data_IF_428746969835
#
_entry.id   IF_428746969835
#
_cell.length_a   1.000
_cell.length_b   1.000
_cell.length_c   1.000
_cell.angle_alpha   90.00
_cell.angle_beta   90.00
_cell.angle_gamma   90.00
#
_symmetry.space_group_name_H-M   'P 1'
#
loop_
_entity.id
_entity.type
_entity.pdbx_description
1 polymer ?
#
# COMPACT_ATOMS: atom_id res chain seq x y z
N UNK A 1 -42.88 -1.81 -14.41
CA UNK A 1 -41.70 -0.47 -15.83
C UNK A 1 -40.39 -0.96 -15.18
N UNK A 2 -39.33 -0.46 -16.20
CA UNK A 2 -38.11 -1.21 -15.73
C UNK A 2 -37.40 0.35 -15.10
N UNK A 3 -36.44 -0.34 -13.87
CA UNK A 3 -36.04 0.98 -13.01
C UNK A 3 -34.59 1.67 -14.18
N UNK A 4 -34.61 3.03 -13.88
CA UNK A 4 -33.36 3.69 -14.45
C UNK A 4 -31.90 2.64 -14.06
N UNK A 5 -31.85 2.65 -13.20
CA UNK A 5 -30.88 2.16 -12.69
C UNK A 5 -30.62 0.26 -13.33
N UNK A 6 -31.67 -0.29 -13.44
CA UNK A 6 -31.45 -1.53 -14.13
C UNK A 6 -31.30 -1.30 -15.94
N UNK A 7 -31.63 -0.46 -16.14
CA UNK A 7 -31.23 -0.11 -17.54
C UNK A 7 -29.94 0.65 -17.86
N UNK A 8 -29.37 1.10 -17.03
CA UNK A 8 -27.76 1.58 -16.98
C UNK A 8 -26.60 0.33 -16.57
N UNK A 9 -27.24 -0.81 -15.56
CA UNK A 9 -26.55 -2.03 -14.84
C UNK A 9 -26.26 -3.09 -16.22
N UNK A 10 -27.91 -3.27 -17.43
CA UNK A 10 -27.70 -4.03 -18.05
C UNK A 10 -26.60 -3.16 -19.54
N UNK A 11 -26.68 -1.85 -19.47
CA UNK A 11 -26.25 -1.17 -20.44
C UNK A 11 -24.74 -1.33 -20.37
N UNK A 12 -24.22 -1.68 -19.21
CA UNK A 12 -22.92 -1.52 -18.40
C UNK A 12 -21.99 -2.96 -18.63
N UNK A 13 -23.29 -3.98 -18.47
CA UNK A 13 -22.83 -5.10 -18.98
C UNK A 13 -22.78 -5.69 -20.01
N UNK A 14 -23.35 -5.64 -21.14
CA UNK A 14 -23.18 -5.10 -22.58
C UNK A 14 -22.20 -4.63 -23.41
N UNK A 15 -21.60 -3.61 -22.54
CA UNK A 15 -20.97 -2.45 -23.32
C UNK A 15 -19.39 -3.60 -22.73
N UNK A 16 -19.29 -3.74 -21.69
CA UNK A 16 -18.02 -4.55 -21.02
C UNK A 16 -18.23 -5.79 -21.95
N UNK A 17 -18.87 -6.51 -22.37
CA UNK A 17 -19.20 -7.67 -23.17
C UNK A 17 -18.69 -7.41 -24.80
N UNK A 18 -19.36 -6.41 -25.37
CA UNK A 18 -18.45 -5.80 -26.47
C UNK A 18 -17.27 -5.36 -26.32
N UNK A 19 -16.67 -4.51 -25.15
CA UNK A 19 -15.17 -4.25 -25.51
C UNK A 19 -14.34 -5.39 -24.58
N UNK A 20 -14.66 -6.37 -24.02
CA UNK A 20 -14.10 -7.80 -24.23
C UNK A 20 -14.18 -8.24 -25.42
N UNK A 21 -15.08 -8.60 -26.04
CA UNK A 21 -15.14 -8.88 -27.64
C UNK A 21 -13.86 -8.21 -28.48
N UNK A 22 -13.87 -7.11 -28.47
CA UNK A 22 -13.32 -6.03 -29.06
C UNK A 22 -11.68 -6.29 -29.05
N UNK A 23 -11.37 -6.26 -27.61
CA UNK A 23 -10.06 -6.31 -27.21
C UNK A 23 -9.74 -8.36 -27.61
N UNK A 24 -10.60 -8.82 -26.94
CA UNK A 24 -9.75 -10.77 -27.58
C UNK A 24 -9.69 -10.67 -29.21
N UNK A 25 -10.21 -10.01 -30.17
CA UNK A 25 -10.71 -9.77 -31.73
C UNK A 25 -9.00 -8.86 -32.01
N UNK A 26 -8.77 -8.20 -31.63
CA UNK A 26 -7.38 -7.18 -31.65
C UNK A 26 -6.53 -7.87 -30.85
N UNK A 27 -6.46 -8.49 -30.28
CA UNK A 27 -5.00 -9.42 -29.38
C UNK A 27 -5.29 -10.56 -30.88
N UNK A 28 -5.71 -11.64 -31.02
CA UNK A 28 -5.75 -12.58 -31.97
C UNK A 28 -4.89 -12.15 -33.41
N UNK A 29 -5.00 -10.80 -33.85
CA UNK A 29 -5.07 -10.18 -34.65
C UNK A 29 -3.23 -9.45 -34.62
N UNK A 30 -2.81 -9.60 -33.10
CA UNK A 30 -1.10 -9.71 -32.87
C UNK A 30 -0.07 -10.66 -33.24
N UNK A 31 0.80 -10.69 -33.79
CA UNK A 31 1.40 -11.75 -33.48
C UNK A 31 1.70 -12.70 -31.90
N UNK A 32 2.23 -13.41 -31.86
CA UNK A 32 2.03 -13.94 -30.22
C UNK A 32 3.91 -13.54 -29.85
N UNK A 33 4.62 -13.03 -30.62
CA UNK A 33 5.79 -12.87 -29.85
C UNK A 33 5.60 -11.24 -29.20
N UNK A 34 4.74 -10.85 -30.15
CA UNK A 34 4.55 -9.30 -29.44
C UNK A 34 3.65 -9.34 -28.14
N UNK A 35 2.71 -10.79 -28.29
CA UNK A 35 1.80 -10.61 -26.99
C UNK A 35 2.75 -10.83 -25.55
N UNK A 36 3.42 -12.19 -26.09
CA UNK A 36 4.72 -12.34 -25.25
C UNK A 36 5.15 -11.26 -24.32
N UNK A 37 6.03 -10.31 -25.63
CA UNK A 37 6.66 -9.01 -24.90
C UNK A 37 5.65 -8.27 -23.83
N UNK A 38 4.55 -8.28 -24.50
CA UNK A 38 3.95 -6.99 -23.82
C UNK A 38 3.23 -7.69 -22.18
N UNK A 39 2.91 -8.95 -22.35
CA UNK A 39 3.08 -9.65 -21.27
C UNK A 39 4.13 -9.45 -20.12
N UNK A 40 5.61 -9.72 -20.76
CA UNK A 40 6.68 -9.79 -20.16
C UNK A 40 6.53 -8.46 -19.65
N UNK A 41 6.26 -7.35 -20.11
CA UNK A 41 6.79 -5.67 -19.93
C UNK A 41 5.29 -5.91 -18.95
N UNK A 42 4.54 -6.37 -19.06
CA UNK A 42 3.27 -6.20 -17.89
C UNK A 42 3.77 -6.65 -16.16
N UNK A 43 4.33 -7.82 -16.71
CA UNK A 43 4.63 -8.75 -15.11
C UNK A 43 6.09 -8.82 -14.97
N UNK A 44 7.03 -8.35 -15.40
CA UNK A 44 8.04 -7.48 -15.16
C UNK A 44 8.53 -6.54 -14.87
N UNK A 45 8.76 -6.03 -14.13
CA UNK A 45 8.74 -4.38 -13.67
C UNK A 45 10.30 -4.15 -14.61
N UNK A 46 10.67 -2.95 -15.36
CA UNK A 46 11.62 -3.10 -16.12
C UNK A 46 12.77 -2.93 -15.36
N UNK A 47 13.73 -3.83 -15.48
CA UNK A 47 15.18 -4.12 -15.13
C UNK A 47 15.51 -2.36 -15.31
N UNK A 48 16.12 -1.67 -14.26
CA UNK A 48 16.84 -0.99 -14.70
C UNK A 48 18.46 -0.92 -14.67
N UNK A 49 18.33 -1.09 -16.37
CA UNK A 49 20.26 -1.51 -16.33
C UNK A 49 20.68 -0.14 -16.31
N UNK A 50 21.45 -0.49 -14.77
CA UNK A 50 22.48 0.73 -14.43
C UNK A 50 23.79 0.30 -15.54
N UNK A 51 23.88 1.40 -16.55
CA UNK A 51 24.72 1.66 -17.60
C UNK A 51 25.80 2.85 -16.23
N UNK A 52 26.94 1.97 -15.65
CA UNK A 52 27.56 2.23 -14.85
C UNK A 52 28.52 3.23 -15.43
N UNK A 53 28.21 4.27 -15.26
CA UNK A 53 29.69 4.99 -16.62
C UNK A 53 30.95 4.86 -15.53
N UNK A 54 31.76 4.85 -16.06
CA UNK A 54 33.30 4.34 -15.59
C UNK A 54 33.57 5.84 -14.91
N UNK A 55 33.45 6.34 -14.15
CA UNK A 55 34.28 7.84 -13.48
C UNK A 55 35.95 7.52 -13.40
N UNK A 56 36.26 8.34 -14.30
CA UNK A 56 38.03 8.75 -14.89
C UNK A 56 38.00 9.54 -13.05
N UNK A 57 39.04 8.98 -12.78
CA UNK A 57 39.81 9.69 -11.39
C UNK A 57 40.83 10.51 -12.19
N UNK A 58 41.21 11.80 -11.81
CA UNK A 58 41.76 12.32 -11.93
C UNK A 58 43.61 12.16 -11.55
N UNK A 59 44.43 11.53 -11.87
CA UNK A 59 45.91 10.91 -11.69
C UNK A 59 46.19 12.40 -10.97
N UNK A 60 46.57 12.67 -9.81
CA UNK A 60 47.87 13.57 -9.05
C UNK A 60 49.35 12.99 -8.95
N UNK A 61 50.15 13.59 -8.84
CA UNK A 61 51.42 13.06 -8.71
C UNK A 61 51.87 12.63 -7.53
N UNK A 62 52.27 11.60 -7.84
CA UNK A 62 53.36 10.51 -6.56
C UNK A 62 54.54 11.14 -5.92
N UNK A 63 54.15 10.94 -4.67
CA UNK A 63 55.27 11.69 -3.67
C UNK A 63 55.43 10.55 -2.64
N UNK A 64 56.86 9.80 -2.51
CA UNK A 64 57.20 8.31 -2.12
C UNK A 64 56.92 7.97 -0.43
N UNK A 65 56.31 6.69 -0.73
CA UNK A 65 57.38 5.83 0.88
C UNK A 65 56.80 5.85 1.94
N UNK A 66 56.13 5.18 2.43
CA UNK A 66 56.83 3.96 3.43
C UNK A 66 55.73 2.94 3.40
N UNK A 67 56.39 1.51 3.94
CA UNK A 67 55.97 1.10 4.92
C UNK A 67 54.34 -0.32 4.38
N UNK A 68 54.98 -1.56 3.94
CA UNK A 68 54.04 -2.42 3.81
C UNK A 68 53.47 -3.19 5.07
N UNK A 69 52.32 -2.84 5.45
CA UNK A 69 52.00 -4.17 6.75
C UNK A 69 50.83 -5.55 5.53
N UNK A 70 51.21 -7.11 6.49
CA UNK A 70 50.98 -7.83 5.43
C UNK A 70 49.07 -7.74 6.11
N UNK A 71 48.13 -7.22 5.39
CA UNK A 71 47.09 -8.04 5.08
C UNK A 71 46.59 -9.46 5.86
N UNK A 72 45.62 -9.90 6.83
CA UNK A 72 45.57 -11.28 7.41
C UNK A 72 44.40 -11.79 5.22
N UNK A 73 44.54 -13.14 5.71
CA UNK A 73 43.62 -13.51 4.34
C UNK A 73 42.29 -13.74 4.78
N UNK A 74 41.78 -13.56 3.62
CA UNK A 74 40.39 -13.10 3.58
C UNK A 74 39.68 -15.21 3.29
N UNK A 75 39.16 -15.20 4.56
CA UNK A 75 38.27 -16.17 5.02
C UNK A 75 37.62 -16.16 4.14
N UNK A 76 36.94 -16.96 3.07
CA UNK A 76 36.40 -17.33 1.78
C UNK A 76 34.82 -17.25 2.10
N UNK A 77 34.66 -16.12 1.25
CA UNK A 77 33.19 -15.96 0.86
C UNK A 77 32.77 -17.12 -0.06
N UNK A 78 32.17 -18.13 1.40
CA UNK A 78 30.51 -18.67 0.19
C UNK A 78 29.94 -18.07 -0.85
N UNK A 79 29.70 -18.47 -2.33
CA UNK A 79 29.22 -18.06 -3.12
C UNK A 79 27.55 -18.77 -2.58
N UNK A 80 26.89 -17.53 -2.57
CA UNK A 80 25.38 -17.07 -2.19
C UNK A 80 24.58 -18.07 -3.63
N UNK A 81 24.38 -19.04 -3.04
CA UNK A 81 23.27 -19.90 -4.16
C UNK A 81 22.24 -19.37 -4.15
N UNK A 82 22.06 -18.26 -5.31
CA UNK A 82 20.64 -17.99 -5.29
C UNK A 82 19.40 -19.01 -5.39
N UNK A 83 18.98 -19.38 -4.58
CA UNK A 83 17.68 -19.66 -4.36
C UNK A 83 16.40 -19.07 -4.50
N UNK A 84 15.61 -18.77 -5.79
CA UNK A 84 14.77 -18.00 -5.72
C UNK A 84 13.89 -17.94 -4.92
N UNK A 85 13.81 -17.08 -3.74
CA UNK A 85 12.64 -17.10 -2.78
C UNK A 85 11.32 -17.03 -3.91
N UNK A 86 11.07 -17.88 -3.95
CA UNK A 86 9.31 -17.89 -4.36
C UNK A 86 8.56 -16.87 -3.20
N UNK A 87 7.81 -16.19 -4.39
CA UNK A 87 7.10 -15.01 -3.55
C UNK A 87 6.26 -16.03 -2.45
N UNK A 88 6.49 -15.77 -1.27
CA UNK A 88 5.36 -16.44 -0.37
C UNK A 88 4.07 -15.72 -0.41
N UNK A 89 3.44 -15.48 -1.04
CA UNK A 89 2.29 -15.58 -1.09
C UNK A 89 1.10 -16.53 -0.83
N UNK A 90 1.19 -16.87 0.36
CA UNK A 90 0.44 -17.81 1.40
C UNK A 90 -1.14 -17.58 0.76
N UNK A 91 -1.49 -18.32 0.06
CA UNK A 91 -3.17 -17.93 -0.72
C UNK A 91 -4.07 -18.86 0.50
N UNK A 92 -3.75 -18.71 1.36
CA UNK A 92 -4.77 -19.13 2.39
C UNK A 92 -5.30 -18.07 3.30
N UNK A 93 -4.31 -16.87 3.54
CA UNK A 93 -4.89 -15.42 3.46
C UNK A 93 -5.87 -15.09 3.29
N UNK A 94 -5.67 -14.83 2.08
CA UNK A 94 -7.10 -13.89 1.14
C UNK A 94 -8.20 -14.37 1.37
N UNK A 95 -8.47 -15.95 1.32
CA UNK A 95 -10.04 -16.75 1.05
C UNK A 95 -10.76 -16.04 1.98
N UNK A 96 -10.54 -15.49 2.99
CA UNK A 96 -11.53 -14.82 4.49
C UNK A 96 -11.10 -13.37 4.38
N UNK A 97 -10.95 -12.33 3.82
CA UNK A 97 -11.29 -11.34 4.18
C UNK A 97 -12.29 -10.62 3.51
N UNK A 98 -13.17 -11.21 2.57
CA UNK A 98 -14.36 -10.65 2.90
C UNK A 98 -15.29 -10.68 4.04
N UNK A 99 -15.18 -12.12 4.63
CA UNK A 99 -15.83 -12.43 5.92
C UNK A 99 -15.50 -11.87 6.95
N UNK A 100 -14.00 -11.08 7.40
CA UNK A 100 -13.31 -10.60 8.10
C UNK A 100 -14.28 -8.90 7.34
N UNK A 101 -13.78 -8.70 6.43
CA UNK A 101 -14.32 -7.19 6.57
C UNK A 101 -15.58 -6.78 6.70
N UNK A 102 -16.66 -7.74 6.26
CA UNK A 102 -18.37 -7.91 6.81
C UNK A 102 -18.83 -7.70 8.17
N UNK A 103 -17.76 -8.50 9.23
CA UNK A 103 -17.66 -8.83 10.46
C UNK A 103 -16.61 -7.26 11.35
N UNK A 104 -16.33 -6.43 10.53
CA UNK A 104 -15.63 -4.94 11.00
C UNK A 104 -17.19 -4.12 11.29
N UNK A 105 -18.16 -4.52 10.44
CA UNK A 105 -19.36 -3.46 10.35
C UNK A 105 -19.11 -2.14 10.48
N UNK A 106 -18.17 -1.65 9.00
CA UNK A 106 -17.59 -0.21 8.92
C UNK A 106 -18.44 0.99 8.25
N UNK A 107 -19.19 1.35 9.42
CA UNK A 107 -20.46 2.77 9.19
C UNK A 107 -19.84 3.59 9.68
N UNK A 108 -20.48 4.99 9.70
CA UNK A 108 -20.35 6.12 9.86
C UNK A 108 -20.27 6.46 11.77
N UNK A 109 -21.12 5.65 11.91
CA UNK A 109 -21.25 5.26 13.47
C UNK A 109 -20.06 4.55 13.95
N UNK A 110 -19.26 3.21 13.54
CA UNK A 110 -18.03 2.91 13.99
C UNK A 110 -16.85 3.26 13.78
N UNK A 111 -16.28 3.96 12.43
CA UNK A 111 -15.39 4.63 12.10
C UNK A 111 -14.39 5.36 13.04
N UNK A 112 -15.28 6.57 13.76
CA UNK A 112 -14.68 7.07 14.83
C UNK A 112 -13.85 6.42 16.04
N UNK A 113 -14.24 5.39 16.11
CA UNK A 113 -13.96 4.19 17.15
C UNK A 113 -12.73 3.44 16.90
N UNK A 114 -12.59 2.82 15.51
CA UNK A 114 -10.92 2.68 14.63
C UNK A 114 -10.40 3.64 15.20
N UNK A 115 -10.79 4.88 14.14
CA UNK A 115 -9.56 5.96 14.20
C UNK A 115 -9.09 6.10 15.84
N UNK A 116 -10.17 6.32 16.36
CA UNK A 116 -9.85 6.69 18.08
C UNK A 116 -8.34 5.25 18.58
N UNK A 117 -8.70 4.54 18.24
CA UNK A 117 -8.36 3.10 18.70
C UNK A 117 -7.05 3.22 17.96
N UNK A 118 -6.92 2.96 16.73
CA UNK A 118 -5.40 3.57 16.34
C UNK A 118 -4.38 4.13 16.06
N UNK A 119 -5.45 5.48 16.64
CA UNK A 119 -4.55 6.86 17.01
C UNK A 119 -3.76 6.38 18.51
N UNK A 120 -3.93 6.00 19.21
CA UNK A 120 -3.99 5.33 20.34
C UNK A 120 -2.82 4.60 20.22
N UNK A 121 -2.31 3.72 19.83
CA UNK A 121 -1.79 2.52 19.10
C UNK A 121 -0.30 3.19 18.68
N UNK A 122 0.55 3.95 19.36
CA UNK A 122 1.67 4.80 18.90
C UNK A 122 2.80 3.35 19.09
N UNK A 123 3.84 3.84 18.17
CA UNK A 123 5.19 2.79 18.60
C UNK A 123 5.70 2.53 19.79
N UNK A 124 5.85 3.85 20.64
CA UNK A 124 5.97 3.37 22.17
C UNK A 124 5.06 2.58 22.74
N UNK A 125 3.58 2.99 22.33
CA UNK A 125 2.75 1.66 23.57
C UNK A 125 3.11 0.15 22.33
N UNK A 126 3.34 0.06 21.50
CA UNK A 126 3.57 -1.31 20.49
C UNK A 126 4.48 -1.56 21.80
N UNK A 127 5.50 -1.34 21.39
CA UNK A 127 6.89 -1.57 22.15
C UNK A 127 6.54 -1.61 23.95
N UNK A 128 5.94 -1.09 24.40
CA UNK A 128 5.56 -0.86 25.99
C UNK A 128 4.60 -1.82 26.54
N UNK A 129 4.23 -2.27 25.24
CA UNK A 129 2.97 -3.18 25.60
C UNK A 129 3.27 -4.51 24.93
N UNK A 130 4.38 -5.20 24.54
CA UNK A 130 5.02 -5.96 23.92
C UNK A 130 4.10 -6.51 22.49
N UNK A 131 4.24 -5.91 21.85
CA UNK A 131 3.22 -6.29 20.43
C UNK A 131 4.53 -6.15 19.48
N UNK A 132 5.38 -5.21 19.31
CA UNK A 132 6.60 -4.95 18.91
C UNK A 132 8.20 -5.85 19.52
N UNK A 133 8.40 -6.90 19.02
CA UNK A 133 9.49 -7.69 19.83
C UNK A 133 11.18 -7.17 19.13
N UNK A 134 11.47 -6.59 19.81
CA UNK A 134 13.04 -5.83 18.93
C UNK A 134 12.94 -5.65 17.77
N UNK A 135 12.02 -4.35 17.30
CA UNK A 135 11.74 -3.94 15.81
C UNK A 135 13.01 -3.50 15.52
N UNK A 136 13.11 -3.14 14.06
CA UNK A 136 14.63 -1.72 13.38
C UNK A 136 14.21 -0.70 13.88
N UNK A 137 15.36 0.06 14.19
CA UNK A 137 15.05 1.88 14.13
C UNK A 137 14.38 2.05 13.45
N UNK A 138 13.73 3.00 13.30
CA UNK A 138 12.77 3.94 12.61
C UNK A 138 12.94 4.24 11.48
N UNK A 139 12.36 4.07 10.35
CA UNK A 139 12.85 4.17 9.03
C UNK A 139 14.21 3.45 8.45
N UNK A 140 13.95 2.41 9.32
CA UNK A 140 15.40 1.51 8.90
C UNK A 140 14.71 0.32 8.19
N UNK A 141 15.01 -0.90 7.92
CA UNK A 141 14.29 -2.09 7.71
C UNK A 141 12.68 -2.18 7.59
N UNK A 142 11.99 -3.02 6.83
CA UNK A 142 10.51 -3.49 7.06
C UNK A 142 10.46 -4.31 8.82
N UNK A 143 9.27 -4.36 9.22
CA UNK A 143 9.47 -4.81 10.42
C UNK A 143 8.37 -5.84 9.74
N UNK A 144 9.87 -7.40 9.92
CA UNK A 144 9.21 -8.36 9.63
C UNK A 144 8.54 -9.32 10.57
N UNK A 145 7.82 -10.08 10.10
CA UNK A 145 7.15 -10.69 10.74
C UNK A 145 7.56 -11.80 12.46
N UNK A 146 8.88 -12.00 12.28
CA UNK A 146 9.55 -12.19 13.85
C UNK A 146 9.88 -11.05 14.63
N UNK A 147 9.29 -9.84 14.44
CA UNK A 147 9.28 -8.87 15.17
C UNK A 147 7.95 -8.51 16.02
N UNK A 148 6.78 -9.38 15.87
CA UNK A 148 5.59 -8.93 15.83
C UNK A 148 5.29 -10.03 16.63
N UNK A 149 4.30 -9.82 18.11
CA UNK A 149 3.92 -10.25 18.72
C UNK A 149 2.65 -11.03 17.74
N UNK A 150 1.80 -12.49 18.43
CA UNK A 150 0.42 -12.50 17.38
C UNK A 150 -0.64 -11.72 17.09
N UNK A 151 -0.81 -10.81 18.44
CA UNK A 151 -1.56 -9.91 18.67
C UNK A 151 -1.45 -8.91 17.88
N UNK A 152 -0.11 -8.37 17.83
CA UNK A 152 0.22 -7.82 16.77
C UNK A 152 0.28 -7.52 15.27
N UNK A 153 0.50 -9.08 14.95
CA UNK A 153 0.00 -9.82 13.49
C UNK A 153 -1.51 -9.61 13.17
N UNK A 154 -2.80 -10.11 13.81
CA UNK A 154 -3.84 -9.49 14.37
C UNK A 154 -4.16 -8.32 14.34
N UNK A 155 -3.78 -7.74 14.63
CA UNK A 155 -3.92 -5.85 14.30
C UNK A 155 -3.53 -5.59 13.39
N UNK A 156 -1.94 -6.02 12.50
CA UNK A 156 -1.82 -5.52 11.49
C UNK A 156 -2.95 -5.95 10.07
N UNK A 157 -3.36 -7.08 10.26
CA UNK A 157 -4.36 -8.00 9.45
C UNK A 157 -5.64 -7.22 9.47
N UNK A 158 -6.04 -6.76 11.23
CA UNK A 158 -7.09 -5.57 11.09
C UNK A 158 -6.87 -4.55 10.54
N UNK A 159 -6.26 -3.72 10.05
CA UNK A 159 -5.35 -2.31 9.91
C UNK A 159 -5.96 -2.53 8.43
N UNK A 160 -4.77 -3.34 7.84
CA UNK A 160 -5.29 -4.21 6.24
C UNK A 160 -6.56 -4.31 5.85
N UNK A 161 -7.22 -5.04 6.61
CA UNK A 161 -8.83 -5.37 6.27
C UNK A 161 -9.72 -3.98 6.43
N UNK A 162 -9.03 -2.80 7.42
CA UNK A 162 -10.10 -1.48 7.10
C UNK A 162 -9.16 -0.81 6.10
N UNK A 163 -8.04 -0.79 6.21
CA UNK A 163 -7.89 -0.01 4.73
C UNK A 163 -7.90 -0.32 3.16
N UNK A 164 -8.40 -1.51 3.46
CA UNK A 164 -8.58 -2.16 2.18
C UNK A 164 -10.21 -2.15 2.27
N UNK A 165 -10.99 -1.84 3.03
CA UNK A 165 -12.82 -1.67 3.02
C UNK A 165 -12.74 -0.62 3.00
N UNK A 166 -11.82 0.21 2.90
CA UNK A 166 -12.10 2.16 2.93
C UNK A 166 -11.97 2.66 1.66
N UNK A 167 -10.71 2.09 0.95
CA UNK A 167 -9.83 1.91 -0.36
C UNK A 167 -11.14 1.50 -1.65
N UNK A 168 -11.72 0.14 -1.20
CA UNK A 168 -12.47 -0.68 -2.48
C UNK A 168 -13.59 -1.35 -2.09
N UNK A 169 -14.34 -1.11 -1.04
CA UNK A 169 -15.17 -2.63 -0.73
C UNK A 169 -16.59 -1.19 -0.26
N UNK A 170 -17.59 -1.71 -0.63
CA UNK A 170 -19.21 -1.12 -0.48
C UNK A 170 -20.21 -1.79 -0.14
N UNK A 171 -21.44 -1.22 -0.39
CA UNK A 171 -22.64 -2.18 0.54
C UNK A 171 -22.36 -3.54 0.26
N UNK A 172 -22.40 -3.94 -0.52
CA UNK A 172 -21.97 -5.57 -1.01
C UNK A 172 -21.01 -6.18 -0.03
N UNK A 173 -20.55 -5.85 0.32
CA UNK A 173 -19.10 -6.21 1.30
C UNK A 173 -19.25 -6.04 2.96
N UNK A 174 -20.47 -4.97 3.41
CA UNK A 174 -20.86 -4.94 5.26
C UNK A 174 -20.13 -3.35 4.85
N UNK A 175 -19.94 -2.73 3.86
CA UNK A 175 -19.23 -1.52 4.42
C UNK A 175 -20.48 -0.60 4.51
N UNK A 176 -20.74 0.29 4.93
CA UNK A 176 -21.77 0.84 4.93
C UNK A 176 -21.87 2.50 4.92
N UNK A 177 -21.19 3.42 3.91
CA UNK A 177 -20.60 4.82 4.30
C UNK A 177 -21.21 5.30 2.77
N UNK A 178 -21.94 6.76 2.57
CA UNK A 178 -22.67 7.47 1.60
C UNK A 178 -21.56 7.87 1.43
N UNK A 179 -20.61 7.77 0.63
CA UNK A 179 -19.68 8.35 -0.20
C UNK A 179 -20.14 8.97 -1.36
N UNK A 180 -20.35 10.20 -1.17
CA UNK A 180 -21.02 10.99 -2.67
C UNK A 180 -19.50 12.11 -2.57
N UNK A 181 -18.68 12.07 -2.28
CA UNK A 181 -17.45 12.98 -2.45
C UNK A 181 -16.16 11.95 -2.61
N UNK A 182 -15.54 12.69 -3.77
CA UNK A 182 -14.09 11.98 -4.19
C UNK A 182 -13.06 12.72 -3.77
N UNK A 183 -11.89 12.07 -3.11
CA UNK A 183 -10.88 12.42 -2.56
C UNK A 183 -9.57 11.30 -3.05
N UNK A 184 -7.97 11.83 -3.17
CA UNK A 184 -6.88 11.20 -3.44
C UNK A 184 -6.37 11.14 -2.11
N UNK A 185 -5.55 9.76 -2.12
CA UNK A 185 -4.61 9.62 -1.31
C UNK A 185 -3.10 9.97 -2.12
N UNK A 186 -1.97 10.14 -1.66
CA UNK A 186 -0.76 10.12 -2.43
C UNK A 186 0.56 9.88 -1.37
N UNK A 187 0.80 8.18 -1.41
CA UNK A 187 2.13 7.76 -0.19
C UNK A 187 3.54 8.02 -1.09
N UNK A 188 4.15 8.26 -0.41
CA UNK A 188 5.48 8.49 -1.05
C UNK A 188 6.54 7.65 0.02
N UNK A 189 6.82 6.59 -0.49
CA UNK A 189 7.80 5.40 0.08
C UNK A 189 9.15 5.53 -0.77
N UNK A 190 10.43 4.76 -0.04
CA UNK A 190 11.52 4.54 -0.48
C UNK A 190 11.29 3.09 -1.53
N UNK A 191 12.08 3.10 -2.70
CA UNK A 191 11.82 1.99 -3.43
C UNK A 191 12.30 0.48 -2.84
N UNK A 192 12.86 0.78 -1.82
CA UNK A 192 12.97 -0.46 -1.29
C UNK A 192 11.57 -1.29 -0.22
N UNK A 193 10.72 -0.38 -0.65
CA UNK A 193 10.08 -0.71 0.62
C UNK A 193 8.24 -0.51 -0.49
N UNK A 194 8.63 -0.31 -1.90
CA UNK A 194 7.20 -0.24 -2.32
C UNK A 194 6.67 -1.06 -3.02
N UNK A 195 7.43 -2.48 -2.97
CA UNK A 195 5.91 -3.50 -2.96
C UNK A 195 5.59 -3.41 -1.59
N UNK A 196 5.44 -3.74 -0.36
CA UNK A 196 4.80 -3.57 0.55
C UNK A 196 3.66 -2.36 0.28
N UNK A 197 3.90 -1.35 0.04
CA UNK A 197 3.09 -0.60 -0.34
C UNK A 197 1.83 -1.11 -1.85
N UNK A 198 2.44 -1.26 -2.58
CA UNK A 198 1.87 -1.79 -3.59
C UNK A 198 0.89 -3.38 -3.27
N UNK A 199 1.20 -3.94 -2.56
CA UNK A 199 0.17 -5.08 -2.20
C UNK A 199 -0.76 -4.47 -0.93
N UNK A 200 -0.87 -3.61 -0.56
CA UNK A 200 -1.77 -2.67 0.43
C UNK A 200 -2.85 -1.98 -0.71
N UNK A 201 -2.44 -1.42 -1.73
CA UNK A 201 -3.15 -0.27 -2.43
C UNK A 201 -3.53 -1.28 -3.65
N UNK A 202 -3.41 -2.64 -3.77
CA UNK A 202 -3.38 -3.14 -4.96
C UNK A 202 -3.77 -2.84 -6.38
N UNK A 203 -3.59 -3.35 -7.61
CA UNK A 203 -3.71 -2.83 -8.62
C UNK A 203 -4.77 -1.55 -9.17
N UNK A 204 -5.57 -0.92 -8.56
CA UNK A 204 -5.88 0.45 -8.43
C UNK A 204 -4.84 1.78 -8.45
N UNK A 205 -3.84 1.02 -7.53
CA UNK A 205 -2.95 2.57 -7.19
C UNK A 205 -2.30 2.51 -8.11
N UNK A 206 -1.42 4.31 -8.81
CA UNK A 206 -0.92 4.31 -10.12
C UNK A 206 0.05 4.67 -9.54
N UNK A 207 1.64 3.87 -9.36
CA UNK A 207 2.86 3.77 -9.28
C UNK A 207 3.21 5.11 -10.50
N UNK A 208 3.70 6.12 -9.60
CA UNK A 208 4.93 7.23 -10.62
C UNK A 208 6.53 7.19 -9.59
N UNK A 209 7.10 6.14 -10.10
CA UNK A 209 8.28 6.00 -8.97
C UNK A 209 8.46 5.46 -7.55
N UNK A 210 8.74 6.85 -6.85
CA UNK A 210 8.66 5.85 -5.44
C UNK A 210 6.86 6.86 -4.27
N UNK A 211 5.80 7.11 -5.82
CA UNK A 211 5.05 7.77 -5.49
C UNK A 211 3.68 6.76 -5.73
N UNK A 212 2.98 6.64 -4.76
CA UNK A 212 1.59 5.96 -5.01
C UNK A 212 0.19 6.74 -4.95
N UNK A 213 -0.87 6.37 -5.98
CA UNK A 213 -1.62 7.73 -5.61
C UNK A 213 -3.30 6.38 -5.93
N UNK A 214 -3.94 6.66 -5.27
CA UNK A 214 -5.04 6.03 -4.77
C UNK A 214 -6.55 7.11 -4.94
N UNK A 215 -7.69 6.97 -5.37
CA UNK A 215 -8.49 7.67 -5.42
C UNK A 215 -10.02 7.03 -4.19
N UNK A 216 -10.58 7.61 -3.47
CA UNK A 216 -11.89 6.85 -2.55
C UNK A 216 -12.47 8.34 -2.70
N UNK A 217 -13.96 7.47 -2.28
CA UNK A 217 -14.87 8.06 -2.03
C UNK A 217 -14.87 8.44 -0.25
N UNK A 218 -15.00 9.66 -0.04
CA UNK A 218 -15.48 10.42 1.29
C UNK A 218 -17.10 10.97 1.44
N UNK A 219 -17.15 10.49 2.23
CA UNK A 219 -18.66 11.10 3.06
C UNK A 219 -18.77 12.69 2.78
N UNK A 220 -20.14 13.02 2.70
CA UNK A 220 -20.61 14.41 2.04
C UNK A 220 -20.26 15.04 3.00
N UNK A 221 -19.37 16.03 3.57
CA UNK A 221 -19.24 17.16 4.55
C UNK A 221 -20.44 17.54 4.74
N UNK A 222 -21.18 17.85 6.08
CA UNK A 222 -22.09 19.01 5.87
C UNK A 222 -21.77 20.38 4.96
N UNK A 223 -22.53 21.04 4.11
CA UNK A 223 -21.67 22.45 3.57
C UNK A 223 -21.97 22.62 4.86
N UNK A 224 -20.79 23.76 4.61
CA UNK A 224 -20.60 24.66 5.50
C UNK A 224 -21.73 25.55 5.26
N UNK A 225 -22.91 25.64 5.88
CA UNK A 225 -24.31 26.92 5.79
C UNK A 225 -23.68 27.89 6.94
N UNK A 226 -23.19 29.07 6.58
CA UNK A 226 -23.20 29.68 7.66
C UNK A 226 -22.85 29.34 9.29
N UNK A 227 -21.36 29.01 9.21
CA UNK A 227 -20.68 28.57 10.78
C UNK A 227 -20.71 30.08 11.11
N UNK A 228 -21.46 30.42 12.19
CA UNK A 228 -21.53 31.22 13.15
C UNK A 228 -20.49 31.55 13.55
N UNK A 229 -18.78 32.30 13.83
CA UNK A 229 -17.39 32.14 13.73
C UNK A 229 -17.19 31.89 15.05
N UNK A 230 -18.27 31.89 16.34
CA UNK A 230 -18.39 31.86 17.76
C UNK A 230 -18.26 30.91 18.33
N UNK A 231 -19.34 29.70 17.26
CA UNK A 231 -19.44 28.18 17.99
C UNK A 231 -18.03 27.04 17.55
N UNK A 232 -17.78 26.47 19.17
CA UNK A 232 -17.31 25.50 18.53
C UNK A 232 -17.50 23.97 17.73
N UNK A 233 -16.87 24.32 16.32
CA UNK A 233 -16.69 23.54 15.31
C UNK A 233 -17.11 22.33 15.72
N UNK A 234 -18.11 21.16 15.56
CA UNK A 234 -18.06 19.94 16.10
C UNK A 234 -17.80 19.40 14.65
N UNK A 235 -16.55 18.41 14.85
CA UNK A 235 -16.65 17.24 13.80
C UNK A 235 -17.02 17.11 12.89
N UNK A 236 -17.16 17.86 11.67
CA UNK A 236 -18.44 17.67 10.57
C UNK A 236 -18.09 16.06 10.53
N UNK A 237 -18.83 15.60 9.80
CA UNK A 237 -18.63 14.29 8.89
C UNK A 237 -17.57 14.08 7.55
N UNK A 238 -17.40 15.13 7.40
CA UNK A 238 -16.21 15.88 6.17
C UNK A 238 -14.91 15.18 6.65
N UNK A 239 -14.11 14.35 5.83
CA UNK A 239 -13.51 13.40 6.18
C UNK A 239 -13.09 12.77 6.91
N UNK A 240 -13.84 12.08 7.55
CA UNK A 240 -14.00 10.87 8.59
C UNK A 240 -14.00 9.71 7.47
N UNK A 241 -13.32 9.05 6.63
CA UNK A 241 -12.63 7.98 5.47
C UNK A 241 -11.35 8.38 5.72
N UNK A 242 -11.04 9.83 5.58
CA UNK A 242 -9.81 10.19 4.93
C UNK A 242 -9.09 9.81 6.67
N UNK A 243 -9.65 10.40 7.62
CA UNK A 243 -9.04 10.33 9.21
C UNK A 243 -9.04 8.94 9.04
N UNK A 244 -10.05 8.01 9.05
CA UNK A 244 -9.83 6.40 9.40
C UNK A 244 -8.46 5.54 8.32
N UNK A 245 -8.93 6.14 7.47
CA UNK A 245 -7.37 5.87 6.61
C UNK A 245 -6.19 6.25 6.66
N UNK A 246 -5.94 7.51 7.28
CA UNK A 246 -4.74 8.22 8.00
C UNK A 246 -4.25 7.07 9.20
N UNK A 247 -5.06 6.82 9.89
CA UNK A 247 -4.98 6.22 11.29
C UNK A 247 -4.81 4.82 10.89
N UNK A 248 -5.19 4.48 9.93
CA UNK A 248 -4.85 2.47 9.47
C UNK A 248 -3.86 2.60 9.04
N UNK A 249 -2.86 4.01 8.05
CA UNK A 249 -1.93 3.72 7.17
C UNK A 249 -0.85 4.38 8.79
N UNK A 250 -1.13 4.80 9.06
CA UNK A 250 0.13 5.22 10.95
C UNK A 250 0.19 4.00 11.23
N UNK A 251 -0.90 2.96 11.65
CA UNK A 251 -0.88 2.07 12.46
C UNK A 251 0.23 0.51 11.71
N UNK A 252 -0.27 0.55 9.97
CA UNK A 252 0.56 -0.15 9.44
C UNK A 252 1.74 -0.01 9.29
N UNK A 253 1.98 1.43 9.34
CA UNK A 253 3.29 1.72 9.33
C UNK A 253 4.23 1.61 10.35
N UNK A 254 3.48 1.37 11.25
CA UNK A 254 4.30 1.01 12.93
C UNK A 254 4.68 -0.24 13.16
N UNK A 255 4.00 -1.43 12.17
CA UNK A 255 4.00 -2.64 12.66
C UNK A 255 4.31 -3.30 11.31
N UNK A 256 4.83 -2.52 10.32
CA UNK A 256 5.29 -2.97 9.35
C UNK A 256 6.01 -2.09 8.21
N UNK A 257 5.65 -1.17 7.82
CA UNK A 257 6.63 -0.33 7.03
C UNK A 257 7.66 0.22 7.54
N UNK A 258 7.59 0.64 8.83
CA UNK A 258 8.87 1.21 9.60
C UNK A 258 9.27 2.65 8.83
N UNK A 259 8.31 3.45 8.82
CA UNK A 259 8.83 4.68 8.03
C UNK A 259 9.03 5.88 8.97
N UNK A 260 9.35 6.53 9.55
CA UNK A 260 9.87 7.96 10.08
C UNK A 260 8.37 8.63 9.57
N UNK A 261 8.11 8.75 8.67
CA UNK A 261 6.83 9.58 7.89
C UNK A 261 6.19 9.36 6.95
N UNK A 262 5.00 8.13 7.13
CA UNK A 262 4.08 7.64 6.36
C UNK A 262 2.94 8.54 5.92
N UNK A 263 2.92 9.48 5.00
CA UNK A 263 2.42 10.74 5.11
C UNK A 263 1.86 11.25 3.60
N UNK A 264 1.02 10.73 3.39
CA UNK A 264 0.41 11.28 1.96
C UNK A 264 -1.03 12.86 2.47
N UNK A 265 -0.40 13.79 1.56
CA UNK A 265 -1.29 14.95 1.52
C UNK A 265 -2.64 14.36 0.65
#
# INVERSE_FOLDING_TARGET
>A
MRDVTQIVAQLREELAGELRERVRRRLREQPADWLVDQLMALVLPPEEVSYAIPRQVPRGPEADAHAAVPLPEAHGCAPWNGEPLDPVTSPEAEGDRPARIRRLGLDATSLPGFTARYRSLRREVLEAEGYLLDPPPRGGALIAPAHRSPEAEALLREAKDVLHALLFCGPQDGVRLDRAAWASLTLAVPPSKAHAVAALLGPEARAEGSTFRVEFGELPGEPAHHADETAPARPGAAGLVAHALGAALCLINDLEINEPTLCGR
#
